data_IF_232106903981
#
_entry.id   IF_232106903981
#
_cell.length_a   1.000
_cell.length_b   1.000
_cell.length_c   1.000
_cell.angle_alpha   90.00
_cell.angle_beta   90.00
_cell.angle_gamma   90.00
#
_symmetry.space_group_name_H-M   'P 1'
#
loop_
_entity.id
_entity.type
_entity.pdbx_description
1 polymer ?
#
# COMPACT_ATOMS: atom_id res chain seq x y z
N UNK A 1 3.32 12.46 15.47
CA UNK A 1 4.30 12.06 14.36
C UNK A 1 4.80 11.29 14.39
N UNK A 2 5.50 10.62 13.30
CA UNK A 2 6.64 9.41 13.43
C UNK A 2 8.00 9.77 13.21
N UNK A 3 8.81 9.35 13.05
CA UNK A 3 10.51 9.60 13.18
C UNK A 3 11.06 8.89 11.51
N UNK A 4 12.01 9.33 10.70
CA UNK A 4 12.49 8.20 9.66
C UNK A 4 13.75 7.71 10.36
N UNK A 5 13.62 6.32 9.57
CA UNK A 5 14.74 5.36 9.75
C UNK A 5 15.43 4.72 8.35
N UNK A 6 16.48 4.16 8.57
CA UNK A 6 17.15 4.03 7.62
C UNK A 6 17.11 2.01 6.91
N UNK A 7 16.77 1.92 6.19
CA UNK A 7 16.25 0.47 5.82
C UNK A 7 17.68 0.03 5.12
N UNK A 8 18.30 -0.83 4.81
CA UNK A 8 18.90 -2.05 3.78
C UNK A 8 17.91 -2.96 3.09
N UNK A 9 17.61 -2.76 2.21
CA UNK A 9 17.37 -3.97 1.36
C UNK A 9 18.04 -5.13 1.10
N UNK A 10 17.76 -6.61 0.88
CA UNK A 10 18.75 -7.67 0.59
C UNK A 10 19.31 -7.38 -0.91
N UNK A 11 19.38 -6.92 -1.88
CA UNK A 11 20.48 -6.62 -2.56
C UNK A 11 21.35 -5.29 -2.12
N UNK A 12 21.36 -4.60 -0.83
CA UNK A 12 22.48 -3.80 -0.13
C UNK A 12 22.05 -2.33 -0.63
N UNK A 13 20.90 -1.89 -1.12
CA UNK A 13 19.97 -0.78 -1.38
C UNK A 13 19.51 -0.40 0.22
N UNK A 14 20.00 1.11 0.18
CA UNK A 14 19.52 2.05 1.72
C UNK A 14 18.40 2.88 1.12
N UNK A 15 17.41 2.79 1.93
CA UNK A 15 16.16 3.72 2.08
C UNK A 15 15.70 4.24 3.34
N UNK A 16 15.46 5.47 2.88
CA UNK A 16 14.03 5.71 4.28
C UNK A 16 13.23 5.37 4.15
N UNK A 17 12.78 5.34 5.67
CA UNK A 17 11.30 5.06 5.87
C UNK A 17 10.91 5.91 6.92
N UNK A 18 9.41 6.06 6.95
CA UNK A 18 8.75 6.79 7.83
C UNK A 18 7.99 6.03 8.48
N UNK A 19 8.34 6.33 9.87
CA UNK A 19 7.72 5.05 11.28
C UNK A 19 6.57 5.76 11.85
N UNK A 20 5.50 5.42 12.05
CA UNK A 20 4.07 6.22 12.71
C UNK A 20 4.22 4.54 13.84
N UNK A 21 4.37 5.18 15.54
CA UNK A 21 4.08 3.99 16.12
C UNK A 21 2.72 4.61 17.49
N UNK A 22 2.04 3.70 17.86
CA UNK A 22 1.13 3.84 18.38
C UNK A 22 1.39 4.23 20.00
N UNK A 23 0.64 5.34 20.56
CA UNK A 23 0.80 5.74 22.27
C UNK A 23 0.66 4.34 23.06
N UNK A 24 0.10 3.40 22.86
CA UNK A 24 -0.45 2.29 23.25
C UNK A 24 0.19 0.66 23.13
N UNK A 25 -0.43 -0.07 23.63
CA UNK A 25 -0.32 -1.66 23.25
C UNK A 25 -0.43 -1.74 21.75
N UNK A 26 0.51 -2.60 21.20
CA UNK A 26 0.83 -2.81 19.71
C UNK A 26 -0.05 -3.69 19.23
N UNK A 27 -1.02 -3.41 18.65
CA UNK A 27 -1.97 -4.58 18.03
C UNK A 27 -1.30 -5.98 16.68
N UNK A 28 -0.09 -4.89 16.03
CA UNK A 28 0.70 -5.89 14.84
C UNK A 28 1.44 -4.18 13.89
N UNK A 29 2.15 -4.95 13.06
CA UNK A 29 2.88 -4.36 11.80
C UNK A 29 2.04 -4.16 10.56
N UNK A 30 2.11 -3.01 10.00
CA UNK A 30 2.00 -2.47 8.68
C UNK A 30 3.36 -1.96 7.97
N UNK A 31 3.12 -2.08 6.54
CA UNK A 31 3.74 -1.88 5.60
C UNK A 31 2.79 -0.47 5.02
N UNK A 32 3.27 0.24 4.85
CA UNK A 32 2.30 1.37 3.73
C UNK A 32 3.08 1.83 2.82
N UNK A 33 2.02 1.44 1.48
CA UNK A 33 2.82 1.47 0.25
C UNK A 33 2.59 2.83 -0.65
N UNK A 34 3.01 3.89 -0.74
CA UNK A 34 2.78 4.45 -1.49
C UNK A 34 2.40 4.65 -3.02
N UNK A 35 1.58 5.91 -3.39
CA UNK A 35 1.47 6.35 -4.44
C UNK A 35 2.83 6.31 -5.23
N UNK A 36 2.75 7.37 -6.89
CA UNK A 36 3.68 7.08 -7.34
C UNK A 36 4.41 8.63 -7.20
N UNK A 37 4.06 9.25 -5.60
CA UNK A 37 4.54 10.58 -5.40
C UNK A 37 5.02 10.24 -4.21
N UNK A 38 5.81 9.44 -3.69
CA UNK A 38 6.92 9.36 -2.52
C UNK A 38 6.15 9.58 -1.75
N UNK A 39 6.99 8.98 -0.50
CA UNK A 39 6.13 8.91 1.15
C UNK A 39 6.04 10.19 1.67
N UNK A 40 5.22 11.02 0.88
CA UNK A 40 4.74 12.24 0.69
C UNK A 40 3.72 12.63 1.95
N UNK A 41 3.29 13.97 2.45
CA UNK A 41 1.81 14.25 3.29
C UNK A 41 0.76 13.53 3.58
N UNK A 42 0.58 12.63 2.31
CA UNK A 42 -0.57 11.71 2.09
C UNK A 42 -0.68 10.04 2.93
N UNK A 43 0.85 9.51 2.75
CA UNK A 43 1.16 8.43 2.83
C UNK A 43 1.86 8.38 4.36
N UNK A 44 2.52 9.85 4.50
CA UNK A 44 2.81 9.96 6.57
C UNK A 44 1.31 9.37 6.76
N UNK A 45 0.17 10.51 6.69
CA UNK A 45 -0.84 10.68 7.05
C UNK A 45 -1.28 9.60 7.41
N UNK A 46 -1.32 8.85 5.96
CA UNK A 46 -1.70 6.82 6.29
C UNK A 46 -1.19 6.08 7.30
N UNK A 47 0.41 6.87 7.42
CA UNK A 47 0.87 5.75 8.80
C UNK A 47 0.50 6.81 9.92
N UNK A 48 0.49 7.47 10.35
CA UNK A 48 0.08 8.17 11.11
C UNK A 48 -1.36 7.89 11.56
N UNK A 49 -2.42 7.38 10.62
CA UNK A 49 -3.60 6.99 11.06
C UNK A 49 -3.86 5.43 11.61
N UNK A 50 -2.87 5.01 10.66
CA UNK A 50 -2.90 3.13 11.27
C UNK A 50 -1.92 3.04 12.93
N UNK A 51 -1.09 4.03 13.19
CA UNK A 51 -0.61 4.32 14.54
C UNK A 51 -2.07 4.50 15.53
N UNK A 52 -2.85 5.52 14.89
CA UNK A 52 -3.93 5.80 16.03
C UNK A 52 -4.49 4.59 16.04
N UNK A 53 -4.52 3.89 15.20
CA UNK A 53 -4.91 2.43 15.51
C UNK A 53 -4.59 1.43 16.29
N UNK A 54 -3.88 1.65 16.26
CA UNK A 54 -2.62 0.96 17.57
C UNK A 54 -1.80 -0.03 16.42
N UNK A 55 -1.31 0.36 15.58
CA UNK A 55 -0.43 -0.24 14.53
C UNK A 55 1.01 0.25 14.52
N UNK A 56 2.16 -0.24 14.89
CA UNK A 56 2.75 -0.02 14.34
C UNK A 56 2.87 0.02 12.22
N UNK A 57 3.01 1.34 11.97
CA UNK A 57 3.40 1.76 10.26
C UNK A 57 4.63 2.00 10.20
N UNK A 58 4.76 1.69 9.08
CA UNK A 58 6.43 2.03 8.48
C UNK A 58 6.05 2.36 6.64
N UNK A 59 6.14 3.12 6.40
CA UNK A 59 6.15 3.91 4.85
C UNK A 59 7.80 4.04 4.27
N UNK A 60 8.18 2.91 3.45
CA UNK A 60 9.58 2.70 2.98
C UNK A 60 9.50 3.81 1.84
N UNK A 61 10.56 5.08 1.70
CA UNK A 61 10.80 5.77 0.19
C UNK A 61 11.05 4.95 -0.67
N UNK A 62 10.28 4.12 -1.26
CA UNK A 62 10.72 3.42 -2.40
C UNK A 62 11.43 4.26 -3.80
N UNK A 63 11.19 5.37 -3.79
CA UNK A 63 11.75 6.17 -5.17
C UNK A 63 13.03 6.77 -4.43
N UNK A 64 13.58 6.00 -3.41
CA UNK A 64 15.20 6.40 -3.33
C UNK A 64 15.96 5.41 -4.40
N UNK A 65 15.72 4.24 -5.00
CA UNK A 65 16.13 4.12 -5.85
C UNK A 65 16.47 5.35 -7.32
N UNK A 66 15.26 5.45 -7.31
CA UNK A 66 15.58 6.53 -8.52
C UNK A 66 16.02 8.24 -8.23
N UNK A 67 15.68 8.81 -7.31
CA UNK A 67 15.70 9.88 -6.48
C UNK A 67 15.75 10.08 -5.12
N UNK A 68 16.43 10.47 -4.27
CA UNK A 68 16.36 10.42 -2.41
C UNK A 68 15.78 11.21 -2.33
N UNK A 69 14.91 11.09 -1.31
CA UNK A 69 13.92 12.20 -0.67
C UNK A 69 12.96 12.61 -1.14
N UNK A 70 12.38 11.91 -2.31
CA UNK A 70 11.10 12.77 -3.42
C UNK A 70 10.61 12.76 -2.77
N UNK A 71 9.19 13.46 -2.61
CA UNK A 71 7.99 14.28 -1.85
C UNK A 71 7.67 14.88 -2.74
N UNK A 72 6.65 14.07 -3.79
CA UNK A 72 5.68 14.92 -4.61
C UNK A 72 4.05 15.48 -4.08
N UNK A 73 4.18 17.02 -4.44
CA UNK A 73 2.40 17.30 -4.19
C UNK A 73 1.86 16.39 -5.27
N UNK A 74 0.52 17.21 -5.79
CA UNK A 74 -0.70 16.93 -6.74
C UNK A 74 -0.93 17.78 -7.53
N UNK A 75 0.18 19.14 -7.61
CA UNK A 75 0.28 19.48 -9.04
C UNK A 75 0.53 18.93 -10.39
N UNK A 76 0.52 20.07 -11.28
CA UNK A 76 0.97 19.59 -12.36
C UNK A 76 1.98 18.82 -12.95
N UNK A 77 2.90 19.75 -11.98
CA UNK A 77 4.61 19.85 -12.28
C UNK A 77 5.23 18.38 -11.57
N UNK A 78 4.77 18.00 -10.25
CA UNK A 78 4.60 17.31 -9.53
C UNK A 78 3.97 15.83 -10.39
N UNK A 79 3.20 15.64 -11.02
CA UNK A 79 2.44 15.18 -11.62
C UNK A 79 3.05 14.28 -13.12
N UNK A 80 3.98 15.53 -13.64
CA UNK A 80 4.81 15.26 -14.84
C UNK A 80 6.08 14.61 -14.20
N UNK A 81 6.71 15.46 -12.94
CA UNK A 81 7.83 14.45 -12.69
C UNK A 81 7.91 12.70 -11.83
N UNK A 82 6.61 12.62 -11.29
CA UNK A 82 5.78 11.56 -11.11
C UNK A 82 5.61 10.23 -12.45
N UNK A 83 5.23 10.71 -13.14
CA UNK A 83 5.19 10.09 -14.42
C UNK A 83 6.67 9.78 -15.34
N UNK A 84 6.97 10.57 -15.11
CA UNK A 84 8.24 10.53 -15.64
C UNK A 84 9.20 9.34 -14.79
N UNK A 85 9.04 8.87 -13.96
CA UNK A 85 9.48 7.95 -12.72
C UNK A 85 8.81 6.65 -12.84
N UNK A 86 7.78 6.52 -13.20
CA UNK A 86 6.57 5.42 -12.73
C UNK A 86 6.89 4.94 -14.15
N UNK A 87 7.73 4.79 -15.18
CA UNK A 87 8.04 3.28 -16.30
C UNK A 87 9.18 2.83 -16.01
N UNK A 88 9.67 2.99 -15.05
CA UNK A 88 11.41 3.14 -14.11
C UNK A 88 10.53 1.89 -13.20
N UNK A 89 9.89 2.11 -12.82
CA UNK A 89 9.40 1.13 -11.29
C UNK A 89 9.50 -0.71 -12.15
N UNK A 90 10.28 -1.07 -11.21
CA UNK A 90 10.17 -2.44 -11.35
C UNK A 90 9.65 -2.96 -9.90
N UNK A 91 8.15 -3.80 -10.20
CA UNK A 91 7.33 -4.51 -8.90
C UNK A 91 8.47 -5.63 -7.91
N UNK A 92 9.46 -6.48 -8.72
CA UNK A 92 10.45 -6.97 -8.69
C UNK A 92 11.32 -6.49 -7.19
N UNK A 93 11.78 -5.75 -7.63
CA UNK A 93 12.65 -4.43 -7.28
C UNK A 93 12.09 -3.75 -5.90
N UNK A 94 11.08 -3.33 -6.41
CA UNK A 94 9.97 -2.95 -5.26
C UNK A 94 9.68 -3.79 -3.65
N UNK A 95 9.51 -4.80 -4.21
CA UNK A 95 9.37 -5.76 -3.19
C UNK A 95 10.73 -6.07 -2.51
N UNK A 96 11.79 -6.10 -2.57
CA UNK A 96 12.86 -6.13 -2.41
C UNK A 96 12.87 -4.90 -0.62
N UNK A 97 12.55 -3.80 -1.37
CA UNK A 97 11.95 -2.70 -0.57
C UNK A 97 11.37 -3.11 0.67
N UNK A 98 9.85 -3.63 0.01
CA UNK A 98 9.14 -4.09 0.78
C UNK A 98 9.32 -4.85 2.06
N UNK A 99 10.37 -5.97 1.38
CA UNK A 99 10.76 -6.76 2.45
C UNK A 99 11.58 -6.59 3.55
N UNK A 100 12.09 -5.44 3.68
CA UNK A 100 13.12 -4.91 4.42
C UNK A 100 12.57 -4.08 5.23
N UNK A 101 11.38 -3.18 4.73
CA UNK A 101 10.34 -2.54 5.46
C UNK A 101 9.94 -3.52 6.60
N UNK A 102 8.66 -4.93 6.11
CA UNK A 102 8.26 -5.99 6.56
C UNK A 102 8.97 -6.79 8.10
N UNK A 103 10.17 -6.97 7.74
CA UNK A 103 10.70 -7.36 8.73
C UNK A 103 11.29 -6.41 9.81
N UNK A 104 11.29 -5.06 9.66
CA UNK A 104 11.40 -3.52 10.84
C UNK A 104 9.69 -3.85 11.33
N UNK A 105 9.06 -4.46 10.80
CA UNK A 105 7.53 -4.13 11.82
C UNK A 105 7.48 -5.34 12.38
N UNK A 106 7.92 -6.79 11.18
CA UNK A 106 7.26 -8.24 11.98
C UNK A 106 8.18 -8.42 13.40
N UNK A 107 9.53 -7.19 13.50
CA UNK A 107 10.23 -7.32 14.89
C UNK A 107 9.65 -7.03 16.32
N UNK A 108 8.24 -6.36 16.10
CA UNK A 108 7.41 -6.27 16.84
C UNK A 108 6.09 -6.90 17.73
N UNK A 109 6.57 -8.81 17.29
CA UNK A 109 6.30 -9.67 17.77
C UNK A 109 5.00 -10.64 17.51
N UNK A 110 4.20 -9.34 16.72
CA UNK A 110 2.45 -9.41 16.13
C UNK A 110 2.46 -9.79 14.84
N UNK A 111 1.68 -9.95 14.34
CA UNK A 111 0.84 -10.08 13.06
C UNK A 111 1.56 -8.97 12.19
N UNK A 112 1.83 -9.31 10.74
CA UNK A 112 2.37 -8.26 9.87
C UNK A 112 1.95 -7.73 8.68
N UNK A 113 0.87 -7.15 8.21
CA UNK A 113 -0.22 -6.42 7.08
C UNK A 113 0.75 -5.38 6.04
N UNK A 114 0.51 -5.38 4.67
CA UNK A 114 0.86 -4.65 3.81
C UNK A 114 0.09 -4.04 3.57
N UNK A 115 -0.33 -3.25 3.27
CA UNK A 115 -1.20 -1.78 2.83
C UNK A 115 -0.97 -1.20 1.99
N UNK A 116 -1.66 -0.48 0.86
CA UNK A 116 -0.65 0.48 -0.38
C UNK A 116 -1.67 0.53 -1.05
N UNK A 117 -1.81 2.07 -1.53
CA UNK A 117 -2.22 3.17 -2.20
C UNK A 117 -2.12 3.25 -3.63
N UNK A 118 -3.34 2.99 -4.76
CA UNK A 118 -2.22 3.03 -6.53
C UNK A 118 -1.36 2.34 -6.80
N UNK A 119 0.05 2.45 -7.30
CA UNK A 119 1.11 1.70 -7.37
C UNK A 119 1.05 0.82 -5.90
N UNK A 120 1.11 1.63 -4.94
CA UNK A 120 1.43 0.75 -3.67
C UNK A 120 0.33 -0.32 -3.50
N UNK A 121 -0.99 -0.17 -4.18
CA UNK A 121 -2.32 -1.00 -3.98
C UNK A 121 -1.55 -2.22 -4.53
N UNK A 122 -1.37 -2.53 -5.72
CA UNK A 122 -0.47 -3.44 -6.94
C UNK A 122 0.81 -4.03 -5.85
N UNK A 123 1.56 -3.33 -5.53
CA UNK A 123 2.57 -3.79 -4.82
C UNK A 123 1.89 -4.78 -3.03
N UNK A 124 0.89 -4.28 -2.92
CA UNK A 124 -0.20 -5.10 -1.50
C UNK A 124 -0.25 -6.38 -2.20
N UNK A 125 -0.82 -6.55 -3.29
CA UNK A 125 -1.25 -8.01 -4.02
C UNK A 125 0.13 -8.70 -3.93
N UNK A 126 0.52 -8.01 -5.01
CA UNK A 126 2.23 -8.64 -5.43
C UNK A 126 2.92 -9.23 -4.03
N UNK A 127 2.90 -8.62 -3.06
CA UNK A 127 3.60 -8.95 -1.16
C UNK A 127 2.44 -10.25 -0.90
N UNK A 128 1.15 -10.37 -1.57
CA UNK A 128 0.45 -11.66 -0.89
C UNK A 128 0.91 -12.69 -1.97
N UNK A 129 1.09 -12.67 -3.59
CA UNK A 129 1.62 -13.49 -4.63
C UNK A 129 3.17 -13.76 -4.63
N UNK A 130 4.13 -12.69 -4.90
CA UNK A 130 5.28 -13.25 -4.59
C UNK A 130 5.91 -12.69 -3.05
N UNK A 131 5.80 -12.39 -2.31
CA UNK A 131 6.10 -12.43 -0.99
C UNK A 131 7.35 -13.62 -0.80
N UNK A 132 6.82 -14.63 -0.38
CA UNK A 132 7.59 -15.76 -0.16
C UNK A 132 8.84 -16.35 -1.02
N UNK A 133 8.54 -15.48 -2.66
CA UNK A 133 9.54 -16.01 -3.16
C UNK A 133 10.71 -14.95 -2.46
N UNK A 134 10.57 -13.60 -2.30
CA UNK A 134 10.78 -12.24 -2.36
C UNK A 134 11.80 -12.39 0.09
N UNK A 135 11.10 -13.63 0.23
CA UNK A 135 11.81 -13.64 1.73
C UNK A 135 10.83 -13.29 2.77
N UNK A 136 9.18 -12.95 2.62
CA UNK A 136 8.48 -12.60 3.59
C UNK A 136 7.04 -13.18 3.25
N UNK A 137 6.38 -13.22 4.10
CA UNK A 137 4.54 -13.63 3.85
C UNK A 137 4.03 -12.41 4.89
N UNK A 138 3.20 -11.64 4.12
CA UNK A 138 2.13 -11.08 5.19
C UNK A 138 0.89 -11.74 5.91
N UNK A 139 0.72 -11.76 6.81
CA UNK A 139 -0.34 -11.86 7.61
C UNK A 139 -1.56 -12.07 6.68
N UNK A 140 -2.20 -10.45 5.78
CA UNK A 140 -2.78 -10.11 5.03
C UNK A 140 -2.14 -8.76 4.45
N UNK A 141 -3.16 -8.49 3.17
CA UNK A 141 -2.67 -7.37 2.55
C UNK A 141 -4.03 -6.58 1.88
N UNK A 142 -4.08 -5.14 2.11
CA UNK A 142 -5.16 -4.55 1.82
C UNK A 142 -4.55 -3.62 0.77
N UNK A 143 -5.28 -3.51 -0.29
CA UNK A 143 -5.10 -2.98 -1.71
C UNK A 143 -6.01 -1.59 -1.79
N UNK A 144 -5.78 -0.45 -2.23
CA UNK A 144 -6.98 0.57 -2.31
C UNK A 144 -6.42 0.80 -4.07
N UNK A 145 -7.53 1.04 -4.78
CA UNK A 145 -7.51 1.42 -6.45
C UNK A 145 -6.11 0.83 -6.85
N UNK A 146 -5.49 -0.34 -6.95
CA UNK A 146 -4.53 -1.15 -7.07
C UNK A 146 -4.54 -1.20 -8.59
N UNK A 147 -4.01 -0.55 -9.58
CA UNK A 147 -3.94 -0.27 -10.80
C UNK A 147 -2.79 -1.90 -11.51
N UNK A 148 -3.40 -2.35 -12.87
CA UNK A 148 -2.64 -3.21 -13.33
C UNK A 148 -3.11 -4.63 -12.80
N UNK A 149 -3.78 -4.44 -11.41
CA UNK A 149 -4.14 -6.26 -10.86
C UNK A 149 -4.24 -6.91 -11.69
N UNK A 150 -5.56 -6.91 -12.94
CA UNK A 150 -5.95 -8.09 -13.47
C UNK A 150 -5.14 -8.51 -14.53
N UNK A 151 -3.53 -7.81 -14.71
CA UNK A 151 -2.39 -8.40 -15.56
C UNK A 151 -1.96 -9.81 -14.95
N UNK A 152 -1.82 -9.43 -13.52
CA UNK A 152 -1.33 -10.39 -12.17
C UNK A 152 -2.39 -11.41 -11.49
N UNK A 153 -3.40 -11.35 -11.82
CA UNK A 153 -4.50 -11.73 -10.93
C UNK A 153 -4.41 -13.48 -11.12
N UNK A 154 -4.11 -14.11 -12.38
CA UNK A 154 -3.46 -15.23 -12.19
C UNK A 154 -3.03 -16.13 -11.39
N UNK A 155 -1.70 -15.09 -10.83
CA UNK A 155 -0.99 -15.26 -9.40
C UNK A 155 -1.80 -15.87 -8.25
N UNK A 156 -1.22 -17.36 -7.64
CA UNK A 156 -1.65 -17.47 -6.37
C UNK A 156 -1.46 -16.92 -5.07
N UNK A 157 -2.63 -16.32 -4.36
CA UNK A 157 -2.66 -15.79 -3.53
C UNK A 157 -2.48 -16.40 -2.21
N UNK A 158 -0.96 -15.94 -1.06
CA UNK A 158 -0.59 -16.40 0.26
C UNK A 158 -1.15 -16.68 1.16
N UNK A 159 -1.92 -15.38 1.11
CA UNK A 159 -2.66 -14.91 2.60
C UNK A 159 -3.91 -13.69 1.63
N UNK A 160 -4.83 -13.53 2.94
CA UNK A 160 -5.83 -12.78 3.07
C UNK A 160 -5.71 -11.50 2.24
N UNK A 161 -6.44 -11.24 1.46
CA UNK A 161 -6.89 -10.29 0.48
C UNK A 161 -7.85 -9.44 0.76
N UNK A 162 -7.87 -7.78 0.93
CA UNK A 162 -8.67 -7.52 0.76
C UNK A 162 -8.20 -5.97 -0.22
N UNK A 163 -9.37 -5.55 -0.99
CA UNK A 163 -9.05 -4.97 -2.57
C UNK A 163 -10.51 -3.66 -2.15
N UNK A 164 -9.87 -2.24 -2.59
CA UNK A 164 -11.28 -1.14 -2.82
C UNK A 164 -10.92 -0.34 -4.01
N UNK A 165 -11.98 -0.14 -4.85
CA UNK A 165 -12.25 0.43 -6.10
C UNK A 165 -12.92 1.60 -5.86
N UNK A 166 -13.03 2.22 -6.70
CA UNK A 166 -13.68 3.26 -7.13
C UNK A 166 -14.85 3.11 -8.59
N UNK A 167 -15.80 2.43 -8.36
CA UNK A 167 -16.48 2.21 -9.51
C UNK A 167 -17.02 2.93 -10.70
N UNK A 168 -15.95 4.25 -10.76
CA UNK A 168 -16.06 5.00 -11.87
C UNK A 168 -14.40 5.46 -11.81
N UNK A 169 -13.75 4.80 -11.76
CA UNK A 169 -12.09 4.56 -11.91
C UNK A 169 -11.81 4.40 -13.10
N UNK A 170 -11.50 5.79 -14.19
CA UNK A 170 -11.17 5.50 -15.42
C UNK A 170 -9.89 5.24 -15.75
N UNK A 171 -8.95 4.83 -14.88
CA UNK A 171 -7.59 4.17 -14.79
C UNK A 171 -7.75 2.42 -14.53
N UNK A 172 -8.51 2.22 -14.10
CA UNK A 172 -8.68 0.69 -13.81
C UNK A 172 -10.56 0.11 -14.04
N UNK A 173 -10.10 -0.49 -14.99
CA UNK A 173 -11.34 -1.26 -15.64
C UNK A 173 -12.16 -2.26 -15.34
N UNK A 174 -13.11 -2.44 -15.11
CA UNK A 174 -14.24 -3.48 -14.90
C UNK A 174 -13.50 -5.19 -14.85
N UNK A 175 -12.89 -4.90 -16.30
CA UNK A 175 -12.30 -6.17 -16.88
C UNK A 175 -11.04 -6.52 -15.86
N UNK A 176 -10.12 -5.76 -15.33
CA UNK A 176 -9.38 -6.20 -13.80
C UNK A 176 -9.62 -6.76 -12.88
N UNK A 177 -11.30 -5.84 -12.15
CA UNK A 177 -11.73 -6.40 -11.05
C UNK A 177 -12.63 -7.71 -11.47
N UNK A 178 -13.05 -8.34 -12.52
CA UNK A 178 -13.69 -9.19 -13.08
C UNK A 178 -12.25 -10.29 -12.97
N UNK A 179 -11.27 -9.83 -13.56
CA UNK A 179 -10.19 -11.02 -13.71
C UNK A 179 -9.58 -11.19 -12.28
N UNK A 180 -9.59 -10.70 -11.31
CA UNK A 180 -9.48 -10.79 -10.18
C UNK A 180 -10.49 -11.91 -9.31
N UNK A 181 -11.72 -11.42 -9.56
CA UNK A 181 -13.09 -12.11 -8.91
C UNK A 181 -12.90 -13.47 -9.33
N UNK A 182 -12.80 -13.92 -10.52
CA UNK A 182 -12.60 -15.28 -11.86
C UNK A 182 -11.17 -15.69 -11.34
N UNK A 183 -10.38 -15.17 -10.84
CA UNK A 183 -9.28 -16.25 -10.27
C UNK A 183 -9.14 -16.32 -9.32
N UNK A 184 -9.75 -15.30 -8.07
CA UNK A 184 -9.37 -15.72 -6.84
C UNK A 184 -11.13 -15.46 -5.72
N UNK A 185 -11.89 -16.10 -6.02
CA UNK A 185 -13.48 -15.69 -5.52
C UNK A 185 -13.57 -15.39 -4.23
N UNK A 186 -12.78 -16.05 -3.10
CA UNK A 186 -12.30 -15.50 -2.05
C UNK A 186 -11.45 -14.06 -1.63
N UNK A 187 -11.36 -13.69 -2.23
CA UNK A 187 -10.52 -12.42 -2.23
C UNK A 187 -11.70 -11.53 -2.11
N UNK A 188 -11.90 -10.40 -1.15
CA UNK A 188 -12.87 -9.57 -0.68
C UNK A 188 -12.54 -7.98 -1.43
N UNK A 189 -13.37 -7.92 -2.55
CA UNK A 189 -13.31 -6.79 -2.80
C UNK A 189 -14.62 -6.00 -2.98
N UNK A 190 -14.11 -4.96 -2.59
CA UNK A 190 -15.23 -3.65 -2.66
C UNK A 190 -15.03 -2.27 -3.28
N UNK A 191 -16.02 -2.15 -4.77
CA UNK A 191 -16.46 -1.49 -5.43
C UNK A 191 -17.78 -0.08 -4.45
N UNK A 192 -17.04 0.81 -5.02
CA UNK A 192 -17.65 2.42 -4.20
C UNK A 192 -18.09 3.28 -5.18
N UNK A 193 -19.89 3.16 -5.44
CA UNK A 193 -20.22 4.28 -6.34
C UNK A 193 -20.12 5.66 -5.92
N UNK A 194 -20.10 6.08 -7.53
CA UNK A 194 -19.59 7.94 -7.77
C UNK A 194 -18.20 8.11 -6.91
N UNK A 195 -16.80 7.15 -6.98
CA UNK A 195 -15.79 7.30 -6.46
C UNK A 195 -14.86 7.00 -7.94
N UNK A 196 -13.82 7.88 -8.19
CA UNK A 196 -12.90 7.42 -8.58
C UNK A 196 -11.22 7.16 -8.37
N UNK A 197 -10.05 7.03 -9.39
CA UNK A 197 -9.07 6.85 -8.83
C UNK A 197 -8.58 7.92 -7.47
N UNK A 198 -7.72 7.23 -6.51
CA UNK A 198 -7.25 7.87 -5.52
C UNK A 198 -8.17 8.80 -4.61
N UNK A 199 -9.43 7.96 -4.84
CA UNK A 199 -11.16 8.44 -4.30
C UNK A 199 -10.76 8.62 -2.17
N UNK A 200 -9.78 7.95 -2.07
CA UNK A 200 -9.65 7.96 -0.51
C UNK A 200 -8.52 9.10 0.08
N UNK A 201 -7.51 9.70 -1.16
CA UNK A 201 -7.24 10.68 -0.68
C UNK A 201 -7.72 11.94 -0.50
N UNK A 202 -7.37 12.48 0.59
CA UNK A 202 -7.93 14.05 0.81
C UNK A 202 -7.24 14.96 0.18
N UNK A 203 -6.75 14.81 -0.19
CA UNK A 203 -5.55 15.20 -1.28
C UNK A 203 -5.93 15.74 -2.44
N UNK A 204 -6.26 14.85 -3.22
CA UNK A 204 -7.00 14.81 -4.43
C UNK A 204 -8.29 15.21 -4.62
N UNK A 205 -8.56 15.85 -5.75
CA UNK A 205 -9.84 16.17 -6.30
C UNK A 205 -10.93 15.40 -6.48
N UNK A 206 -10.34 13.97 -6.48
CA UNK A 206 -11.01 12.73 -6.57
C UNK A 206 -11.57 12.47 -5.44
N UNK A 207 -11.28 12.88 -3.96
CA UNK A 207 -11.30 12.73 -2.63
C UNK A 207 -13.21 12.60 -2.57
N UNK A 208 -13.48 11.22 -1.95
CA UNK A 208 -14.81 11.07 -1.59
C UNK A 208 -14.98 10.68 -0.41
N UNK A 209 -15.07 11.22 0.60
CA UNK A 209 -15.23 11.35 1.79
C UNK A 209 -15.94 9.91 2.31
N UNK A 210 -16.98 10.07 1.95
CA UNK A 210 -17.91 8.95 2.45
C UNK A 210 -17.21 7.53 1.75
N UNK A 211 -16.81 7.39 1.21
CA UNK A 211 -16.35 6.01 0.26
C UNK A 211 -14.97 6.46 1.09
N UNK A 212 -14.05 7.23 1.01
CA UNK A 212 -13.07 6.73 1.73
C UNK A 212 -12.91 6.59 3.48
N UNK A 213 -14.40 7.12 4.21
CA UNK A 213 -14.03 6.60 5.49
C UNK A 213 -14.77 4.99 5.28
N UNK A 214 -15.73 4.74 4.87
CA UNK A 214 -16.05 3.18 4.45
C UNK A 214 -15.16 2.24 4.10
N UNK A 215 -13.82 2.57 3.25
CA UNK A 215 -12.71 1.99 3.00
C UNK A 215 -12.11 1.74 4.18
N UNK A 216 -11.94 2.66 4.82
CA UNK A 216 -11.14 3.02 6.05
C UNK A 216 -11.60 1.89 7.13
N UNK A 217 -12.76 2.16 7.57
CA UNK A 217 -13.79 1.23 8.50
C UNK A 217 -13.52 0.12 8.11
N UNK A 218 -13.07 -0.46 6.80
CA UNK A 218 -13.25 -1.74 6.07
C UNK A 218 -12.33 -2.56 6.57
N UNK A 219 -10.73 -1.65 6.07
CA UNK A 219 -10.13 -1.84 6.13
C UNK A 219 -9.17 -2.68 7.92
N UNK A 220 -9.44 -1.28 8.66
CA UNK A 220 -9.24 -1.57 9.86
C UNK A 220 -10.02 -2.50 10.85
N UNK A 221 -11.32 -2.90 10.55
CA UNK A 221 -11.97 -4.29 10.70
C UNK A 221 -11.09 -5.49 9.89
N UNK A 222 -10.78 -5.28 8.69
CA UNK A 222 -10.05 -6.87 8.63
C UNK A 222 -8.53 -6.86 8.95
N UNK A 223 -7.87 -5.36 9.24
CA UNK A 223 -6.50 -5.38 10.00
C UNK A 223 -6.71 -6.02 11.45
N UNK A 224 -7.75 -5.91 11.97
CA UNK A 224 -8.08 -6.38 13.64
C UNK A 224 -8.51 -7.60 13.30
N UNK A 225 -9.54 -7.92 12.34
CA UNK A 225 -9.36 -9.51 12.41
C UNK A 225 -8.45 -10.57 12.23
N UNK A 226 -7.34 -10.14 11.42
CA UNK A 226 -6.17 -10.82 10.62
C UNK A 226 -4.59 -10.40 11.96
N UNK A 227 -4.52 -9.35 12.08
CA UNK A 227 -3.35 -9.16 13.18
C UNK A 227 -3.58 -8.25 14.05
N UNK A 228 -5.08 -8.59 14.70
CA UNK A 228 -5.41 -7.85 16.14
C UNK A 228 -5.52 -6.63 16.24
#
# INVERSE_FOLDING_TARGET
MGDWVKLKAVDGHELAAYVARPEGEVRGGVVVVQEIFGVNSSIRGAADWLASEGYVAIAPAIFDRYERGLELGYDEESMKKAFSIYPQLDPNVTLKDIASAFEFVKAEGKGTAVLGFCYGGLIAWLSATRGPANGFTPTCTVGYYAGGVGKVAAEETHCPVLLHFGADDDHIGKDQLDAVRTAHPDVILFEYEGAGHAFANPKRPSYVAAAAKLADERSIAFLREKIG
#
